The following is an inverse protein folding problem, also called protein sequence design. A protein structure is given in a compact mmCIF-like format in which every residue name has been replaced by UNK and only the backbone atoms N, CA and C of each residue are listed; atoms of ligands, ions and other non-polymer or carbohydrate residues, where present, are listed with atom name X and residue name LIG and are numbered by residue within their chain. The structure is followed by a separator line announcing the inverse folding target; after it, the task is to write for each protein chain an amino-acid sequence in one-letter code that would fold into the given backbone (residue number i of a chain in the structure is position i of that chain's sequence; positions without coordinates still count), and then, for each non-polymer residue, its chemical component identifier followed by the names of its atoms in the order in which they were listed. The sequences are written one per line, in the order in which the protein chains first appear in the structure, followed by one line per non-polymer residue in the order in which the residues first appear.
data_IF_994690262282
#
_entry.id   IF_994690262282
#
_cell.length_a   1.000
_cell.length_b   1.000
_cell.length_c   1.000
_cell.angle_alpha   90.00
_cell.angle_beta   90.00
_cell.angle_gamma   90.00
#
_symmetry.space_group_name_H-M   'P 1'
#
loop_
_entity.id
_entity.type
_entity.pdbx_description
1 polymer ?
#
# COMPACT_ATOMS: atom_id res chain seq x y z
N UNK A 1 -44.20 -28.77 -48.89
CA UNK A 1 -44.25 -28.14 -47.50
C UNK A 1 -43.09 -28.82 -46.74
N UNK A 2 -41.93 -28.18 -47.18
CA UNK A 2 -40.69 -28.54 -46.14
C UNK A 2 -40.40 -27.31 -44.81
N UNK A 3 -40.45 -27.82 -43.55
CA UNK A 3 -39.92 -26.69 -42.62
C UNK A 3 -38.68 -27.13 -42.58
N UNK A 4 -37.73 -26.23 -42.07
CA UNK A 4 -36.28 -25.88 -41.37
C UNK A 4 -36.15 -25.65 -40.44
N UNK A 5 -36.12 -27.17 -39.34
CA UNK A 5 -35.88 -26.78 -38.06
C UNK A 5 -34.52 -27.42 -38.04
N UNK A 6 -34.08 -26.80 -36.29
CA UNK A 6 -33.05 -25.27 -36.33
C UNK A 6 -31.45 -25.93 -36.48
N UNK A 7 -30.82 -25.01 -36.98
CA UNK A 7 -29.48 -25.58 -36.37
C UNK A 7 -29.07 -24.21 -35.86
N UNK A 8 -30.00 -23.85 -34.49
CA UNK A 8 -29.82 -22.47 -33.64
C UNK A 8 -29.69 -23.31 -32.56
N UNK A 9 -29.30 -24.75 -31.84
CA UNK A 9 -29.35 -24.91 -30.80
C UNK A 9 -28.28 -26.28 -30.42
N UNK A 10 -27.19 -26.05 -30.96
CA UNK A 10 -25.55 -26.38 -30.24
C UNK A 10 -24.52 -25.55 -30.01
N UNK A 11 -24.58 -24.77 -29.67
CA UNK A 11 -24.13 -23.68 -28.64
C UNK A 11 -24.36 -23.70 -27.70
N UNK A 12 -24.06 -24.83 -26.95
CA UNK A 12 -23.89 -25.13 -25.34
C UNK A 12 -22.85 -24.35 -24.98
N UNK A 13 -23.10 -23.84 -24.56
CA UNK A 13 -22.08 -22.92 -23.16
C UNK A 13 -21.54 -23.05 -22.87
N UNK A 14 -20.30 -23.66 -22.66
CA UNK A 14 -19.18 -24.00 -21.74
C UNK A 14 -18.87 -22.96 -20.50
N UNK A 15 -19.71 -22.30 -19.99
CA UNK A 15 -19.45 -20.91 -19.03
C UNK A 15 -18.63 -22.07 -18.05
N UNK A 16 -17.51 -22.24 -18.11
CA UNK A 16 -16.18 -23.05 -16.90
C UNK A 16 -16.56 -21.80 -15.99
N UNK A 17 -17.66 -22.06 -14.75
CA UNK A 17 -17.74 -21.79 -13.83
C UNK A 17 -15.93 -21.29 -12.59
N UNK A 18 -15.60 -19.83 -12.85
CA UNK A 18 -14.13 -19.51 -12.51
C UNK A 18 -14.63 -19.50 -11.22
N UNK A 19 -14.26 -20.60 -9.99
CA UNK A 19 -14.46 -20.29 -8.83
C UNK A 19 -13.02 -19.18 -8.76
N UNK A 20 -13.54 -17.85 -7.89
CA UNK A 20 -12.59 -17.27 -7.26
C UNK A 20 -11.62 -17.62 -6.32
N UNK A 21 -10.56 -18.23 -6.69
CA UNK A 21 -9.69 -18.98 -5.63
C UNK A 21 -9.87 -18.29 -3.98
N UNK A 22 -10.79 -18.99 -3.17
CA UNK A 22 -10.40 -18.13 -1.49
C UNK A 22 -9.10 -18.66 -0.83
N UNK A 23 -8.26 -17.47 -1.22
CA UNK A 23 -7.11 -17.25 -0.67
C UNK A 23 -7.20 -16.54 0.90
N UNK A 24 -7.01 -16.63 2.25
CA UNK A 24 -6.73 -16.56 3.03
C UNK A 24 -5.93 -15.40 2.80
N UNK A 25 -6.11 -14.38 3.37
CA UNK A 25 -5.05 -13.17 3.64
C UNK A 25 -4.08 -13.56 4.44
N UNK A 26 -2.87 -13.62 4.21
CA UNK A 26 -1.38 -14.41 5.15
C UNK A 26 -1.07 -12.84 6.02
N UNK A 27 -1.34 -11.77 5.32
CA UNK A 27 -0.83 -10.35 6.11
C UNK A 27 -1.93 -9.54 5.63
N UNK A 28 -2.27 -8.41 6.60
CA UNK A 28 -3.07 -7.15 5.90
C UNK A 28 -2.24 -6.55 6.45
N UNK A 29 -1.86 -5.37 5.30
CA UNK A 29 -1.58 -4.09 6.00
C UNK A 29 -1.92 -2.63 6.40
N UNK A 30 -3.71 -3.09 5.80
CA UNK A 30 -4.13 -1.55 6.17
C UNK A 30 -4.51 -1.18 7.12
N UNK A 31 -4.46 0.09 7.46
CA UNK A 31 -4.70 0.94 8.99
C UNK A 31 -6.26 0.90 9.40
N UNK A 32 -6.05 0.59 10.80
CA UNK A 32 -7.75 0.84 11.12
C UNK A 32 -8.14 2.46 11.16
N UNK A 33 -9.89 2.24 11.25
CA UNK A 33 -9.71 3.63 11.51
C UNK A 33 -9.34 4.02 12.38
N UNK A 34 -9.79 3.55 13.97
CA UNK A 34 -9.10 3.43 15.47
C UNK A 34 -7.49 3.87 15.74
N UNK A 35 -7.08 3.17 14.57
CA UNK A 35 -5.60 3.59 14.98
C UNK A 35 -4.89 5.00 14.91
N UNK A 36 -4.52 5.32 15.61
CA UNK A 36 -3.55 6.89 16.32
C UNK A 36 -1.91 7.12 15.49
N UNK A 37 -1.50 7.92 15.14
CA UNK A 37 0.23 8.26 14.84
C UNK A 37 0.76 7.67 15.91
N UNK A 38 0.52 7.68 17.13
CA UNK A 38 1.59 6.89 18.30
C UNK A 38 1.52 5.34 17.98
N UNK A 39 0.81 4.94 17.37
CA UNK A 39 0.50 3.38 16.89
C UNK A 39 1.91 2.91 16.27
N UNK A 40 2.27 3.40 15.17
CA UNK A 40 3.12 3.14 14.25
C UNK A 40 4.25 3.29 14.90
N UNK A 41 4.58 3.44 16.35
CA UNK A 41 5.85 3.95 17.39
C UNK A 41 5.93 2.77 18.15
N UNK A 42 5.50 2.04 17.80
CA UNK A 42 5.22 0.50 18.84
C UNK A 42 5.03 -0.69 18.14
N UNK A 43 4.90 -1.99 19.20
CA UNK A 43 4.52 -2.95 18.64
C UNK A 43 3.09 -3.62 18.04
N UNK A 44 2.35 -2.61 18.39
CA UNK A 44 0.69 -2.81 18.10
C UNK A 44 0.63 -1.98 16.73
N UNK A 45 1.71 -1.83 15.90
CA UNK A 45 1.91 -1.28 14.78
C UNK A 45 1.75 -2.37 13.74
N UNK A 46 0.91 -2.51 12.73
CA UNK A 46 1.26 -3.58 11.37
C UNK A 46 2.22 -3.47 10.78
N UNK A 47 3.19 -2.54 11.06
CA UNK A 47 4.23 -2.24 10.61
C UNK A 47 5.66 -1.89 11.67
N UNK A 48 6.87 -2.54 10.92
CA UNK A 48 8.20 -2.11 11.75
C UNK A 48 7.79 -0.85 12.79
N UNK A 49 8.17 -0.80 13.52
CA UNK A 49 8.43 0.59 14.35
C UNK A 49 9.53 1.47 14.06
N UNK A 50 11.13 0.23 14.13
CA UNK A 50 12.26 0.50 14.15
C UNK A 50 13.16 0.87 12.83
N UNK A 51 12.78 0.20 11.78
CA UNK A 51 13.70 0.24 10.72
C UNK A 51 13.40 1.16 9.50
N UNK A 52 14.22 1.52 8.25
CA UNK A 52 14.07 2.49 7.18
C UNK A 52 13.95 3.75 7.57
N UNK A 53 13.66 4.13 8.75
CA UNK A 53 13.86 6.03 9.19
C UNK A 53 15.12 6.43 9.66
N UNK A 54 15.77 7.38 8.68
CA UNK A 54 16.50 8.38 9.76
C UNK A 54 16.82 8.20 10.97
N UNK A 55 18.12 8.42 11.65
CA UNK A 55 18.72 8.30 12.69
C UNK A 55 17.66 9.18 13.85
N UNK A 56 16.66 8.91 15.11
CA UNK A 56 16.24 9.65 16.21
C UNK A 56 14.85 10.29 15.43
N UNK A 57 14.35 9.53 14.19
CA UNK A 57 13.02 9.73 13.72
C UNK A 57 12.00 8.64 14.08
N UNK A 58 10.32 8.99 14.32
CA UNK A 58 9.24 8.08 14.69
C UNK A 58 8.76 8.09 13.81
N UNK A 59 7.89 7.08 13.31
CA UNK A 59 7.17 6.69 12.58
C UNK A 59 5.72 8.29 12.68
N UNK A 60 5.45 8.51 13.99
CA UNK A 60 4.49 9.60 14.46
C UNK A 60 5.18 10.72 13.93
N UNK A 61 6.11 11.11 13.59
CA UNK A 61 6.30 12.39 13.28
C UNK A 61 6.77 12.50 11.39
N UNK A 62 6.88 11.61 11.06
CA UNK A 62 6.49 11.68 9.30
C UNK A 62 5.31 11.09 8.84
N UNK A 63 4.27 10.68 9.63
CA UNK A 63 3.21 9.98 9.33
C UNK A 63 1.96 10.73 9.16
N UNK A 64 0.80 11.21 7.94
CA UNK A 64 0.19 11.62 9.06
C UNK A 64 -1.41 11.73 7.96
N UNK A 65 -2.84 11.25 8.88
CA UNK A 65 -3.99 10.77 8.52
C UNK A 65 -4.52 11.86 7.28
N UNK A 66 -4.53 11.84 5.86
CA UNK A 66 -4.83 12.83 5.17
C UNK A 66 -6.48 12.96 4.99
N UNK A 67 -7.03 13.95 5.16
CA UNK A 67 -8.44 14.03 4.97
C UNK A 67 -9.23 13.58 3.49
N UNK A 68 -8.58 12.62 2.83
CA UNK A 68 -9.39 12.40 1.61
C UNK A 68 -10.56 11.15 1.75
N UNK A 69 -10.90 11.04 0.74
CA UNK A 69 -11.79 9.94 0.51
C UNK A 69 -11.08 8.81 0.35
N UNK A 70 -11.68 7.17 1.07
CA UNK A 70 -11.67 5.84 0.72
C UNK A 70 -11.61 5.60 -0.85
N UNK A 71 -10.17 5.17 -1.29
CA UNK A 71 -9.89 5.01 -3.03
C UNK A 71 -11.18 3.58 -3.13
N UNK A 72 -11.06 3.41 -4.50
CA UNK A 72 -11.83 2.05 -4.71
C UNK A 72 -12.13 0.60 -4.34
N UNK A 73 -10.66 0.58 -3.78
CA UNK A 73 -9.87 -0.79 -3.53
C UNK A 73 -9.78 -0.74 -1.97
N UNK A 74 -10.45 0.51 -1.09
CA UNK A 74 -10.30 0.39 -0.10
C UNK A 74 -11.51 -0.53 1.30
N UNK A 75 -10.95 -1.07 2.25
CA UNK A 75 -11.99 -1.70 2.78
C UNK A 75 -12.95 -1.02 4.00
N UNK A 76 -14.06 -1.45 4.39
CA UNK A 76 -14.54 -0.37 5.05
C UNK A 76 -14.07 -0.95 6.33
N UNK A 77 -13.50 0.83 7.44
CA UNK A 77 -13.02 0.69 8.38
C UNK A 77 -11.50 0.60 8.67
N UNK A 78 -10.51 1.24 7.75
CA UNK A 78 -9.73 1.40 7.45
C UNK A 78 -9.42 2.80 6.49
N UNK A 79 -7.87 3.73 6.93
CA UNK A 79 -7.66 4.67 6.52
C UNK A 79 -6.49 4.98 6.02
N UNK A 80 -6.47 5.72 5.06
CA UNK A 80 -5.43 6.19 4.18
C UNK A 80 -4.18 7.26 5.47
N UNK A 81 -3.08 6.57 5.31
CA UNK A 81 -2.07 7.10 5.89
C UNK A 81 -0.93 7.98 4.93
N UNK A 82 -0.73 9.16 4.94
CA UNK A 82 0.45 10.29 3.95
C UNK A 82 1.48 9.93 5.07
N UNK A 83 3.02 9.46 4.05
CA UNK A 83 3.88 9.79 4.51
C UNK A 83 4.77 11.25 3.70
N UNK A 84 5.14 11.85 4.67
CA UNK A 84 6.16 12.74 4.80
C UNK A 84 7.61 12.67 4.50
N UNK A 85 8.55 12.83 3.55
CA UNK A 85 10.17 12.18 3.23
C UNK A 85 10.67 13.35 3.62
N UNK A 86 11.23 13.39 4.66
CA UNK A 86 12.11 14.88 4.47
C UNK A 86 13.60 14.32 4.04
N UNK A 87 13.98 15.38 3.45
CA UNK A 87 15.23 14.54 2.89
C UNK A 87 16.48 14.90 4.49
N UNK A 88 16.94 14.26 5.00
CA UNK A 88 18.01 14.84 5.49
C UNK A 88 19.16 14.02 4.92
N UNK A 89 20.13 15.57 4.88
CA UNK A 89 21.58 15.29 4.09
C UNK A 89 22.21 14.50 5.26
N UNK A 90 22.24 12.95 5.15
CA UNK A 90 23.46 12.80 5.39
C UNK A 90 24.23 13.49 6.62
N UNK A 91 24.63 13.63 8.21
CA UNK A 91 25.60 14.33 8.66
C UNK A 91 26.70 14.13 8.28
N UNK A 92 27.14 13.25 7.84
CA UNK A 92 28.59 12.43 7.31
C UNK A 92 29.26 13.10 5.97
N UNK A 93 28.90 14.25 5.15
CA UNK A 93 29.43 15.13 4.47
C UNK A 93 29.91 15.98 5.12
N UNK A 94 31.72 16.23 4.92
CA UNK A 94 32.19 17.00 5.76
C UNK A 94 31.69 18.35 4.99
N UNK A 95 31.81 19.62 5.37
CA UNK A 95 31.19 20.91 4.90
C UNK A 95 32.46 21.82 3.78
N UNK A 96 33.35 20.66 3.72
CA UNK A 96 34.81 21.23 3.27
C UNK A 96 35.10 20.20 2.27
N UNK A 97 34.15 19.92 1.03
CA UNK A 97 35.18 20.37 -0.27
C UNK A 97 34.92 21.42 -0.95
N UNK A 98 36.79 21.95 -0.59
CA UNK A 98 37.05 22.28 -1.29
C UNK A 98 37.61 22.37 -2.53
N UNK A 99 37.79 22.27 -3.60
CA UNK A 99 38.10 21.90 -4.47
C UNK A 99 39.10 22.26 -4.42
N UNK A 100 40.14 21.75 -4.40
CA UNK A 100 41.55 21.81 -5.23
C UNK A 100 41.68 21.28 -6.76
N UNK A 101 41.31 22.26 -7.09
CA UNK A 101 42.18 21.88 -8.73
C UNK A 101 43.40 20.98 -8.75
N UNK A 102 43.02 19.90 -9.45
CA UNK A 102 44.12 19.07 -10.02
C UNK A 102 43.92 19.77 -11.37
N UNK A 103 45.56 19.96 -11.98
CA UNK A 103 46.22 20.61 -12.74
C UNK A 103 45.53 21.08 -13.81
#
# INVERSE_FOLDING_TARGET
MLSPLPIILLASLLTTAVSAQKCPIQFDGRVPESSTLGTFDTSASPFNPGYVLGANLKWSSVLQFPAVNSSLFDANGTKAVEVTIKYILLPSLPQNFHSTHLS
#
